data_IF_719314569035
#
_entry.id   IF_719314569035
#
_cell.length_a   1.000
_cell.length_b   1.000
_cell.length_c   1.000
_cell.angle_alpha   90.00
_cell.angle_beta   90.00
_cell.angle_gamma   90.00
#
_symmetry.space_group_name_H-M   'P 1'
#
loop_
_entity.id
_entity.type
_entity.pdbx_description
1 polymer ?
#
# COMPACT_ATOMS: atom_id res chain seq x y z
N UNK A 1 -18.07 9.81 -2.02
CA UNK A 1 -18.81 8.31 -1.85
C UNK A 1 -18.36 7.50 -0.68
N UNK A 2 -19.38 6.98 0.01
CA UNK A 2 -18.47 5.75 0.98
C UNK A 2 -18.81 4.79 1.03
N UNK A 3 -18.09 3.29 0.57
CA UNK A 3 -18.29 2.01 0.74
C UNK A 3 -18.37 1.13 2.20
N UNK A 4 -17.50 1.72 2.77
CA UNK A 4 -17.82 0.86 4.07
C UNK A 4 -17.67 2.15 4.98
N UNK A 5 -19.29 1.91 5.61
CA UNK A 5 -19.71 3.18 6.56
C UNK A 5 -19.07 2.80 8.13
N UNK A 6 -19.25 1.72 8.71
CA UNK A 6 -18.79 1.55 9.97
C UNK A 6 -18.08 0.03 10.21
N UNK A 7 -17.16 -0.45 11.01
CA UNK A 7 -16.09 -1.49 11.50
C UNK A 7 -16.64 -1.65 12.78
N UNK A 8 -16.75 -2.94 13.12
CA UNK A 8 -17.14 -3.02 14.84
C UNK A 8 -16.36 -3.87 15.30
N UNK A 9 -14.93 -3.77 16.07
CA UNK A 9 -14.31 -4.80 16.64
C UNK A 9 -15.14 -5.79 17.88
N UNK A 10 -14.55 -6.47 18.21
CA UNK A 10 -15.01 -7.76 19.30
C UNK A 10 -14.38 -6.47 20.21
N UNK A 11 -15.39 -7.07 21.69
CA UNK A 11 -15.36 -5.85 23.13
C UNK A 11 -14.12 -7.33 23.48
N UNK A 12 -13.80 -6.80 24.37
CA UNK A 12 -12.67 -7.54 26.07
C UNK A 12 -13.32 -8.55 26.28
N UNK A 13 -14.81 -8.77 26.63
CA UNK A 13 -15.38 -9.70 27.12
C UNK A 13 -15.08 -11.22 25.75
N UNK A 14 -15.82 -11.12 25.04
CA UNK A 14 -15.53 -11.57 23.93
C UNK A 14 -14.44 -12.17 23.07
N UNK A 15 -13.40 -10.84 23.21
CA UNK A 15 -11.88 -11.70 23.01
C UNK A 15 -10.88 -12.23 24.14
N UNK A 16 -11.89 -11.72 25.36
CA UNK A 16 -11.34 -13.07 26.85
C UNK A 16 -12.15 -13.98 26.56
N UNK A 17 -13.40 -14.61 26.19
CA UNK A 17 -14.30 -15.57 25.60
C UNK A 17 -13.97 -16.40 24.68
N UNK A 18 -12.93 -16.22 23.83
CA UNK A 18 -12.31 -16.95 22.62
C UNK A 18 -10.87 -17.43 23.10
N UNK A 19 -10.50 -16.50 23.68
CA UNK A 19 -9.21 -17.05 24.05
C UNK A 19 -8.82 -17.63 25.24
N UNK A 20 -9.65 -17.82 26.20
CA UNK A 20 -10.59 -18.62 27.38
C UNK A 20 -10.89 -20.12 26.49
N UNK A 21 -11.68 -20.11 25.11
CA UNK A 21 -12.23 -21.47 24.75
C UNK A 21 -11.18 -22.06 23.76
N UNK A 22 -9.86 -21.09 23.14
CA UNK A 22 -8.67 -21.81 22.66
C UNK A 22 -7.70 -22.39 23.51
N UNK A 23 -7.43 -21.81 24.59
CA UNK A 23 -6.35 -22.39 25.69
C UNK A 23 -6.76 -23.25 27.14
N UNK A 24 -8.11 -23.25 26.86
CA UNK A 24 -8.96 -24.42 27.59
C UNK A 24 -10.11 -25.11 27.16
N UNK A 25 -9.46 -26.61 26.55
CA UNK A 25 -10.22 -27.37 26.27
C UNK A 25 -11.56 -27.97 27.17
N UNK A 26 -12.43 -27.93 26.86
CA UNK A 26 -13.67 -28.56 27.52
C UNK A 26 -13.41 -30.25 27.49
N UNK A 27 -12.95 -30.75 26.93
CA UNK A 27 -12.95 -32.40 26.80
C UNK A 27 -11.88 -33.00 27.29
N UNK A 28 -10.64 -32.14 27.84
CA UNK A 28 -9.43 -32.77 28.59
C UNK A 28 -9.01 -32.55 29.82
N UNK A 29 -10.17 -31.24 30.54
CA UNK A 29 -9.85 -30.66 31.44
C UNK A 29 -8.15 -30.20 32.32
N UNK A 30 -7.65 -29.73 31.30
CA UNK A 30 -6.14 -29.98 31.44
C UNK A 30 -6.29 -28.66 30.34
N UNK A 31 -4.80 -27.39 31.41
CA UNK A 31 -3.98 -26.60 30.34
C UNK A 31 -3.43 -27.69 29.48
N UNK A 32 -3.41 -26.73 28.22
CA UNK A 32 -2.83 -27.39 26.69
C UNK A 32 -1.18 -27.05 27.30
N UNK A 33 -0.55 -27.70 28.18
CA UNK A 33 1.07 -27.40 28.14
C UNK A 33 1.71 -27.80 26.86
N UNK A 34 3.41 -27.26 26.66
CA UNK A 34 3.82 -26.12 27.04
C UNK A 34 4.16 -25.30 25.73
N UNK A 35 3.69 -25.11 24.23
CA UNK A 35 3.81 -24.78 23.20
C UNK A 35 2.71 -23.63 23.26
N UNK A 36 2.09 -23.47 24.45
CA UNK A 36 1.01 -22.26 24.43
C UNK A 36 1.59 -21.11 25.27
N UNK A 37 2.68 -21.22 25.99
CA UNK A 37 3.50 -20.10 26.56
C UNK A 37 4.00 -19.03 25.35
N UNK A 38 4.79 -19.84 24.26
CA UNK A 38 5.15 -19.57 22.91
C UNK A 38 3.85 -18.62 21.91
N UNK A 39 2.44 -18.68 22.26
CA UNK A 39 1.42 -18.66 21.06
C UNK A 39 0.86 -17.60 22.29
N UNK A 40 1.14 -17.41 23.80
CA UNK A 40 0.33 -16.38 25.03
C UNK A 40 1.22 -15.63 24.64
N UNK A 41 2.39 -15.49 24.09
CA UNK A 41 3.19 -14.77 24.11
C UNK A 41 2.95 -13.90 22.81
N UNK A 42 2.46 -14.22 22.15
CA UNK A 42 1.93 -13.77 20.37
C UNK A 42 0.56 -14.10 19.92
N UNK A 43 -0.06 -13.10 21.22
CA UNK A 43 -1.83 -13.45 20.80
C UNK A 43 -2.23 -12.68 20.12
N UNK A 44 -1.58 -11.69 18.87
CA UNK A 44 -1.81 -11.35 17.81
C UNK A 44 -3.54 -11.50 17.12
N UNK A 45 -4.30 -10.29 16.69
CA UNK A 45 -4.19 -9.24 17.54
C UNK A 45 -5.14 -8.92 18.27
N UNK A 46 -5.41 -9.75 18.82
CA UNK A 46 -6.18 -9.86 20.65
C UNK A 46 -5.36 -9.18 21.69
N UNK A 47 -6.17 -8.19 22.63
CA UNK A 47 -5.85 -7.23 23.54
C UNK A 47 -5.13 -6.24 23.37
N UNK A 48 -4.95 -6.09 21.75
CA UNK A 48 -4.17 -4.73 21.05
C UNK A 48 -5.31 -3.60 20.83
N UNK A 49 -6.46 -4.33 20.56
CA UNK A 49 -7.84 -3.26 20.15
C UNK A 49 -8.64 -3.35 21.43
N UNK A 50 -9.12 -4.32 21.82
CA UNK A 50 -9.90 -4.66 22.41
C UNK A 50 -10.36 -3.35 24.08
N UNK A 51 -9.78 -2.16 24.32
CA UNK A 51 -9.54 -1.71 25.44
C UNK A 51 -9.44 -0.08 24.66
N UNK A 52 -9.65 -0.28 23.60
CA UNK A 52 -9.23 0.99 23.20
C UNK A 52 -10.41 1.57 22.08
N UNK A 53 -10.70 0.49 21.20
CA UNK A 53 -11.90 1.14 20.13
C UNK A 53 -13.05 -0.29 19.96
N UNK A 54 -14.08 0.25 19.65
CA UNK A 54 -15.24 -0.63 19.55
C UNK A 54 -15.65 -0.33 18.26
N UNK A 55 -15.78 0.48 17.90
CA UNK A 55 -16.17 1.05 16.36
C UNK A 55 -15.70 1.96 15.56
N UNK A 56 -15.43 2.12 14.23
CA UNK A 56 -14.76 2.95 13.04
C UNK A 56 -16.08 3.22 12.48
N UNK A 57 -16.42 4.45 12.38
CA UNK A 57 -17.05 5.38 11.24
C UNK A 57 -16.17 6.11 9.96
N UNK A 58 -16.45 5.68 9.37
CA UNK A 58 -15.46 6.13 7.76
C UNK A 58 -16.46 7.04 7.18
N UNK A 59 -15.42 8.38 6.10
CA UNK A 59 -15.92 9.34 5.93
C UNK A 59 -14.84 9.30 4.35
N UNK A 60 -15.10 9.63 3.41
CA UNK A 60 -14.44 9.24 2.16
C UNK A 60 -13.01 9.54 2.07
N UNK A 61 -12.63 10.40 3.17
CA UNK A 61 -11.18 10.26 4.03
C UNK A 61 -11.19 10.12 4.96
N UNK A 62 -10.72 9.33 5.37
CA UNK A 62 -10.62 8.85 7.23
C UNK A 62 -9.06 8.48 7.34
N UNK A 63 -8.21 9.16 8.24
CA UNK A 63 -7.16 8.90 8.39
C UNK A 63 -7.03 7.91 10.07
N UNK A 64 -5.93 6.97 10.21
CA UNK A 64 -5.90 6.58 11.52
C UNK A 64 -4.60 7.70 12.28
N UNK A 65 -3.82 8.38 12.72
CA UNK A 65 -2.75 8.51 13.46
C UNK A 65 -2.32 8.07 14.81
N UNK A 66 -1.44 7.75 15.02
CA UNK A 66 -1.08 7.32 16.21
C UNK A 66 0.65 7.03 15.74
N UNK A 67 1.15 6.84 17.09
CA UNK A 67 2.77 6.60 17.20
C UNK A 67 3.01 5.17 17.04
N UNK A 68 3.99 4.58 16.72
CA UNK A 68 4.55 3.50 16.77
C UNK A 68 4.18 2.11 17.89
N UNK A 69 3.48 0.98 17.17
CA UNK A 69 2.52 0.45 17.60
C UNK A 69 1.35 0.61 18.64
N UNK A 70 0.75 1.67 17.59
CA UNK A 70 -0.37 2.15 18.70
C UNK A 70 -1.66 1.74 17.80
N UNK A 71 -1.37 0.30 16.75
CA UNK A 71 -2.03 -0.54 16.32
C UNK A 71 -2.86 -0.32 14.67
N UNK A 72 -2.45 1.19 13.91
CA UNK A 72 -2.56 1.52 13.01
C UNK A 72 -2.70 0.32 11.67
N UNK A 73 -1.86 -0.15 11.73
CA UNK A 73 -1.29 -1.14 10.96
C UNK A 73 -2.45 -2.57 10.70
N UNK A 74 -2.53 -2.99 12.40
CA UNK A 74 -3.17 -3.81 12.67
C UNK A 74 -4.60 -3.65 12.11
N UNK A 75 -5.29 -2.31 12.78
CA UNK A 75 -6.72 -2.25 12.19
C UNK A 75 -7.29 -2.53 10.29
N UNK A 76 -5.98 -1.75 9.72
CA UNK A 76 -5.77 -1.79 8.38
C UNK A 76 -5.82 -3.58 8.02
N UNK A 77 -5.40 -4.23 8.87
CA UNK A 77 -5.05 -5.66 8.31
C UNK A 77 -6.20 -6.68 8.85
N UNK A 78 -7.16 -6.54 10.06
CA UNK A 78 -7.86 -6.98 10.62
C UNK A 78 -9.24 -6.78 9.10
N UNK A 79 -9.61 -5.09 9.03
CA UNK A 79 -10.96 -4.97 8.02
C UNK A 79 -10.00 -5.30 6.67
N UNK A 80 -9.25 -5.33 6.07
CA UNK A 80 -8.41 -5.90 5.05
C UNK A 80 -8.93 -7.62 4.80
N UNK A 81 -9.00 -8.27 5.99
CA UNK A 81 -8.70 -9.99 6.17
C UNK A 81 -10.54 -9.99 6.58
N UNK A 82 -11.03 -9.11 6.92
CA UNK A 82 -12.53 -9.13 6.76
C UNK A 82 -13.39 -8.90 5.44
N UNK A 83 -13.31 -7.97 4.62
CA UNK A 83 -13.42 -7.61 3.34
C UNK A 83 -12.82 -8.51 2.46
N UNK A 84 -11.79 -9.71 2.53
CA UNK A 84 -10.79 -10.50 1.80
C UNK A 84 -10.28 -9.46 0.62
N UNK A 85 -9.54 -8.05 1.09
CA UNK A 85 -9.15 -7.33 -0.01
C UNK A 85 -7.47 -8.03 -0.50
N UNK A 86 -7.58 -6.96 -1.82
CA UNK A 86 -6.66 -8.12 -2.96
C UNK A 86 -5.15 -7.05 -1.91
N UNK A 87 -3.65 -8.03 -1.84
CA UNK A 87 -2.93 -7.38 -1.36
C UNK A 87 -2.00 -7.93 -1.59
N UNK A 88 -0.72 -7.45 -2.09
CA UNK A 88 0.96 -8.07 -2.68
C UNK A 88 1.40 -7.98 -1.42
N UNK A 89 1.88 -7.62 -0.61
CA UNK A 89 2.62 -7.44 0.39
C UNK A 89 2.46 -8.65 1.31
N UNK A 90 3.64 -9.12 2.19
CA UNK A 90 3.37 -10.22 3.13
C UNK A 90 3.02 -9.20 4.23
N UNK A 91 1.93 -9.67 5.34
CA UNK A 91 1.43 -8.81 6.76
C UNK A 91 1.71 -9.70 7.90
N UNK A 92 2.06 -9.35 9.23
CA UNK A 92 2.06 -9.73 10.28
C UNK A 92 0.54 -10.56 10.36
N UNK A 93 0.60 -11.92 10.66
CA UNK A 93 -0.51 -12.61 10.53
C UNK A 93 -0.44 -13.75 11.74
N UNK A 94 -1.13 -14.11 12.01
CA UNK A 94 -0.97 -15.00 13.37
C UNK A 94 -2.18 -16.34 13.53
N UNK A 95 -1.75 -17.37 14.28
CA UNK A 95 -2.85 -18.22 13.72
C UNK A 95 -4.43 -18.17 14.50
N UNK A 96 -4.52 -16.57 15.09
CA UNK A 96 -5.26 -16.06 15.55
C UNK A 96 -6.12 -15.47 14.90
N UNK A 97 -5.65 -14.32 13.85
CA UNK A 97 -5.89 -14.10 13.14
C UNK A 97 -7.64 -13.95 12.83
N UNK A 98 -7.50 -15.04 12.01
CA UNK A 98 -9.03 -15.95 11.33
C UNK A 98 -9.64 -15.45 12.08
N UNK A 99 -9.48 -16.41 13.42
CA UNK A 99 -10.41 -16.01 14.71
C UNK A 99 -11.36 -14.40 15.10
N UNK A 100 -9.97 -13.68 15.53
CA UNK A 100 -10.56 -12.57 15.76
C UNK A 100 -11.51 -11.90 14.57
N UNK A 101 -10.76 -11.62 13.19
CA UNK A 101 -11.39 -11.01 12.19
C UNK A 101 -12.93 -11.89 11.87
N UNK A 102 -13.45 -13.21 12.37
CA UNK A 102 -14.77 -14.02 12.41
C UNK A 102 -15.78 -13.11 13.45
N UNK A 103 -14.98 -12.89 14.48
CA UNK A 103 -15.83 -11.72 15.37
C UNK A 103 -15.90 -10.50 15.02
N UNK A 104 -15.10 -9.76 14.08
CA UNK A 104 -15.53 -8.37 13.70
C UNK A 104 -16.90 -8.41 12.46
N UNK A 105 -17.41 -7.67 13.10
CA UNK A 105 -18.24 -7.11 11.75
C UNK A 105 -18.19 -5.55 11.48
N UNK A 106 -19.24 -5.52 10.23
CA UNK A 106 -19.04 -4.11 9.42
C UNK A 106 -20.46 -3.94 8.76
N UNK A 107 -20.89 -2.69 8.78
CA UNK A 107 -22.05 -2.38 7.59
C UNK A 107 -21.60 -1.39 6.39
N UNK A 108 -22.01 -1.80 5.39
CA UNK A 108 -21.25 -1.32 3.71
C UNK A 108 -22.31 -0.58 3.32
N UNK A 109 -22.26 0.01 2.35
CA UNK A 109 -23.76 0.68 1.76
C UNK A 109 -24.00 -0.18 0.84
N UNK A 110 -25.61 -0.96 0.82
CA UNK A 110 -25.50 -2.11 0.20
C UNK A 110 -25.87 -2.20 -1.45
N UNK A 111 -26.14 -0.88 -1.78
CA UNK A 111 -25.74 -0.55 -3.39
C UNK A 111 -24.80 -1.04 -3.82
N UNK A 112 -23.78 -1.77 -3.25
CA UNK A 112 -22.58 -2.36 -3.93
C UNK A 112 -21.98 -3.99 -3.54
N UNK A 113 -22.69 -4.72 -2.30
CA UNK A 113 -22.69 -5.89 -2.17
C UNK A 113 -24.05 -6.94 -2.49
N UNK A 114 -23.06 -7.94 -2.97
CA UNK A 114 -24.03 -9.07 -3.33
C UNK A 114 -24.25 -10.08 -1.88
N UNK A 115 -25.20 -9.71 -1.33
CA UNK A 115 -26.08 -10.45 -0.31
C UNK A 115 -27.59 -10.56 -0.94
N UNK A 116 -27.89 -11.40 -1.40
CA UNK A 116 -28.74 -12.18 -1.97
C UNK A 116 -29.93 -11.74 -0.90
N UNK A 117 -31.35 -10.95 -0.90
CA UNK A 117 -32.47 -11.85 -0.51
C UNK A 117 -33.13 -11.91 -1.82
N UNK A 118 -33.72 -12.77 -1.50
CA UNK A 118 -34.78 -13.84 -2.60
C UNK A 118 -35.74 -13.21 -3.52
N UNK A 119 -36.18 -13.55 -4.48
CA UNK A 119 -37.27 -13.78 -5.48
C UNK A 119 -38.01 -12.58 -5.67
N UNK A 120 -37.69 -12.44 -7.28
CA UNK A 120 -38.78 -11.64 -8.03
C UNK A 120 -38.56 -9.75 -7.45
N UNK A 121 -38.16 -9.95 -8.84
CA UNK A 121 -37.74 -8.32 -9.48
C UNK A 121 -36.18 -7.69 -9.88
N UNK A 122 -36.00 -8.06 -10.86
CA UNK A 122 -34.26 -7.28 -11.23
C UNK A 122 -34.29 -5.96 -10.49
N UNK A 123 -32.68 -5.99 -9.93
CA UNK A 123 -31.97 -4.99 -9.66
C UNK A 123 -30.35 -5.04 -9.96
N UNK A 124 -29.86 -4.88 -11.25
CA UNK A 124 -28.96 -4.74 -11.77
C UNK A 124 -27.65 -3.96 -10.55
N UNK A 125 -27.12 -4.75 -9.95
CA UNK A 125 -25.91 -4.01 -9.10
C UNK A 125 -25.07 -4.38 -9.46
N UNK A 126 -23.71 -2.80 -9.52
CA UNK A 126 -22.54 -2.67 -10.39
C UNK A 126 -21.71 -2.86 -10.21
N UNK A 127 -20.80 -2.82 -9.21
CA UNK A 127 -19.69 -3.54 -8.34
C UNK A 127 -19.70 -3.97 -6.70
N UNK A 128 -18.92 -5.19 -6.56
CA UNK A 128 -18.85 -5.60 -5.29
C UNK A 128 -17.41 -5.05 -4.56
N UNK A 129 -17.68 -4.64 -3.39
CA UNK A 129 -17.19 -3.76 -2.78
C UNK A 129 -15.60 -4.75 -2.86
N UNK A 130 -15.67 -6.38 -2.55
CA UNK A 130 -14.60 -7.14 -2.86
C UNK A 130 -13.88 -7.21 -4.07
N UNK A 131 -14.02 -6.77 -5.20
CA UNK A 131 -13.57 -6.66 -6.27
C UNK A 131 -12.77 -5.33 -6.31
N UNK A 132 -13.22 -4.31 -6.18
CA UNK A 132 -13.10 -2.62 -6.01
C UNK A 132 -12.19 -2.20 -4.99
N UNK A 133 -12.10 -3.16 -4.02
CA UNK A 133 -11.06 -2.71 -2.64
C UNK A 133 -9.76 -3.49 -2.82
N UNK A 134 -8.56 -2.62 -2.20
CA UNK A 134 -7.25 -2.83 -2.55
C UNK A 134 -6.17 -2.13 -1.38
N UNK A 135 -5.84 -3.14 -0.67
CA UNK A 135 -4.62 -2.51 0.23
C UNK A 135 -3.23 -2.24 -0.46
N UNK A 136 -2.78 -1.37 -0.02
CA UNK A 136 -0.99 -1.09 -0.40
C UNK A 136 -0.48 -0.19 0.56
N UNK A 137 0.73 -1.15 0.96
CA UNK A 137 1.56 -0.50 2.15
C UNK A 137 2.86 -0.18 1.20
N UNK A 138 3.49 0.39 2.67
CA UNK A 138 4.97 1.42 2.49
C UNK A 138 5.87 0.22 1.49
N UNK A 139 5.94 -1.24 2.21
CA UNK A 139 6.41 -2.32 1.43
C UNK A 139 6.02 -2.74 0.29
N UNK A 140 4.77 -2.50 -0.59
CA UNK A 140 4.41 -2.74 -2.02
C UNK A 140 5.06 -1.24 -2.42
N UNK A 141 4.99 -0.13 -2.13
CA UNK A 141 5.56 1.08 -2.69
C UNK A 141 7.68 0.41 -2.71
N UNK A 142 7.68 0.44 -1.68
CA UNK A 142 9.58 0.18 -1.93
C UNK A 142 9.65 -0.61 -2.54
N UNK A 143 8.99 -2.39 -2.72
CA UNK A 143 9.31 -2.98 -3.39
C UNK A 143 9.55 -2.57 -5.25
N UNK A 144 8.32 -2.08 -5.40
CA UNK A 144 8.29 -1.35 -6.23
C UNK A 144 9.22 -0.63 -6.88
N UNK A 145 9.91 0.54 -6.04
CA UNK A 145 11.01 1.21 -6.09
C UNK A 145 12.10 0.49 -6.77
N UNK A 146 12.43 -0.36 -5.62
CA UNK A 146 13.57 -1.59 -6.48
C UNK A 146 13.75 -2.33 -7.59
N UNK A 147 12.39 -2.52 -7.53
CA UNK A 147 12.54 -3.70 -8.85
C UNK A 147 12.42 -2.92 -10.00
N UNK A 148 12.32 -1.29 -10.09
CA UNK A 148 12.81 -0.55 -11.06
C UNK A 148 13.97 -0.14 -11.00
N UNK A 149 14.73 0.18 -10.10
CA UNK A 149 16.03 0.52 -9.79
C UNK A 149 16.75 -0.92 -10.02
N UNK A 150 16.42 -2.13 -9.92
CA UNK A 150 16.93 -3.45 -10.64
C UNK A 150 16.95 -3.30 -12.05
N UNK A 151 15.56 -2.81 -12.75
CA UNK A 151 15.14 -2.65 -13.98
C UNK A 151 16.35 -1.68 -15.10
N UNK A 152 16.89 -0.59 -14.29
CA UNK A 152 17.25 0.48 -15.02
C UNK A 152 18.99 0.02 -14.87
N UNK A 153 19.24 -0.62 -13.63
CA UNK A 153 20.31 -1.04 -13.66
C UNK A 153 21.39 -2.35 -14.69
N UNK A 154 20.13 -3.47 -14.99
CA UNK A 154 20.05 -4.14 -15.90
C UNK A 154 20.35 -3.45 -17.26
N UNK A 155 19.37 -2.46 -17.52
CA UNK A 155 19.40 -1.78 -18.51
C UNK A 155 20.87 -1.23 -19.11
N UNK A 156 21.32 -0.85 -18.35
CA UNK A 156 22.41 0.14 -18.59
C UNK A 156 23.48 -0.87 -18.58
N UNK A 157 23.63 -1.79 -17.56
CA UNK A 157 24.66 -2.81 -17.58
C UNK A 157 24.85 -3.25 -19.20
N UNK A 158 23.52 -4.34 -19.55
CA UNK A 158 23.29 -4.15 -20.70
C UNK A 158 24.13 -3.46 -21.62
N UNK A 159 23.51 -1.92 -21.71
CA UNK A 159 23.98 -0.88 -23.14
C UNK A 159 25.62 -0.75 -22.91
N UNK A 160 26.05 -1.40 -21.70
CA UNK A 160 27.29 -0.74 -21.83
C UNK A 160 27.74 -2.15 -22.41
N UNK A 161 27.54 -3.07 -22.33
CA UNK A 161 27.99 -4.53 -23.10
C UNK A 161 27.97 -4.36 -24.16
N UNK A 162 26.72 -4.13 -24.88
CA UNK A 162 26.12 -3.33 -26.53
C UNK A 162 27.32 -2.44 -27.03
N UNK A 163 27.57 -1.52 -26.23
CA UNK A 163 28.67 -0.39 -26.61
C UNK A 163 30.43 -0.91 -26.63
N UNK A 164 30.53 -2.22 -25.77
CA UNK A 164 32.24 -2.49 -26.10
C UNK A 164 31.64 -3.70 -27.34
N UNK A 165 30.89 -4.87 -27.96
CA UNK A 165 30.17 -5.47 -28.25
C UNK A 165 30.59 -4.30 -29.38
N UNK A 166 30.14 -3.24 -29.77
CA UNK A 166 29.75 -2.76 -30.95
C UNK A 166 31.37 -1.99 -31.65
N UNK A 167 32.39 -2.18 -30.38
CA UNK A 167 33.30 -1.34 -29.67
C UNK A 167 34.54 -2.30 -30.55
N UNK A 168 34.12 -3.36 -30.09
CA UNK A 168 35.12 -4.98 -30.76
C UNK A 168 34.50 -5.39 -31.87
N UNK A 169 33.76 -5.02 -32.37
CA UNK A 169 33.05 -5.16 -33.73
C UNK A 169 33.28 -4.52 -34.60
N UNK A 170 33.94 -2.84 -34.49
CA UNK A 170 34.05 -1.88 -35.44
C UNK A 170 35.39 -2.22 -36.16
N UNK A 171 35.50 -3.24 -36.90
CA UNK A 171 36.76 -3.25 -37.93
C UNK A 171 36.42 -4.78 -38.49
N UNK A 172 35.65 -5.52 -37.78
CA UNK A 172 35.84 -7.10 -38.23
C UNK A 172 34.46 -7.22 -38.99
N UNK A 173 34.30 -7.38 -40.16
CA UNK A 173 33.61 -7.78 -41.04
C UNK A 173 33.22 -9.13 -41.55
N UNK A 174 31.98 -10.10 -41.38
CA UNK A 174 31.47 -11.33 -41.56
C UNK A 174 32.09 -12.20 -42.78
N UNK A 175 32.88 -12.68 -43.27
CA UNK A 175 33.52 -13.23 -44.28
C UNK A 175 32.93 -13.90 -45.08
N UNK A 176 31.99 -14.54 -44.54
CA UNK A 176 31.00 -15.36 -45.10
C UNK A 176 29.51 -15.29 -44.65
N UNK A 177 28.51 -15.43 -45.04
CA UNK A 177 27.12 -15.86 -44.66
C UNK A 177 26.58 -17.65 -44.96
N UNK A 178 26.13 -18.19 -43.83
CA UNK A 178 25.96 -19.65 -44.34
C UNK A 178 24.46 -19.52 -44.21
N UNK A 179 23.67 -19.58 -45.32
CA UNK A 179 22.10 -19.34 -45.33
C UNK A 179 21.17 -20.67 -44.86
N UNK A 180 22.23 -21.59 -44.55
CA UNK A 180 21.85 -23.13 -44.11
C UNK A 180 21.59 -23.22 -42.16
N UNK A 181 22.16 -22.15 -41.16
CA UNK A 181 22.19 -22.09 -40.14
C UNK A 181 21.71 -21.06 -39.41
N UNK A 182 19.95 -20.88 -39.20
CA UNK A 182 19.84 -19.78 -38.65
C UNK A 182 20.99 -18.60 -37.41
N UNK A 183 21.51 -19.05 -37.10
CA UNK A 183 22.01 -18.63 -36.20
C UNK A 183 23.61 -17.52 -36.71
N UNK A 184 24.02 -18.08 -37.91
CA UNK A 184 24.93 -17.49 -39.17
C UNK A 184 24.22 -16.09 -39.07
N UNK A 185 22.84 -16.87 -39.85
CA UNK A 185 22.06 -15.02 -40.48
C UNK A 185 21.39 -14.76 -39.35
N UNK A 186 21.42 -14.85 -38.42
CA UNK A 186 20.78 -14.08 -37.54
C UNK A 186 21.90 -12.94 -36.98
N UNK A 187 23.22 -13.27 -36.80
CA UNK A 187 24.57 -12.61 -36.59
C UNK A 187 24.74 -11.87 -37.42
N UNK A 188 24.34 -11.93 -38.68
CA UNK A 188 24.72 -11.01 -40.18
C UNK A 188 23.71 -10.21 -40.03
N UNK A 189 22.49 -10.03 -39.63
CA UNK A 189 21.11 -9.42 -39.70
C UNK A 189 21.56 -8.59 -38.25
N UNK A 190 21.91 -8.76 -37.87
CA UNK A 190 22.57 -7.90 -36.00
C UNK A 190 23.97 -7.32 -36.62
N UNK A 191 24.46 -7.68 -37.25
CA UNK A 191 25.43 -6.79 -37.81
C UNK A 191 25.55 -5.65 -39.03
N UNK A 192 24.15 -5.73 -39.60
CA UNK A 192 23.85 -5.00 -40.31
C UNK A 192 23.07 -4.43 -39.66
N UNK A 193 22.32 -4.37 -39.04
CA UNK A 193 21.29 -3.52 -38.50
C UNK A 193 22.33 -2.71 -37.36
N UNK A 194 23.12 -3.24 -36.75
CA UNK A 194 24.25 -2.13 -36.05
C UNK A 194 24.91 -1.37 -36.46
N UNK A 195 25.10 -1.66 -38.12
CA UNK A 195 25.46 -0.37 -39.10
C UNK A 195 24.68 0.34 -39.40
N UNK A 196 23.38 0.37 -40.03
CA UNK A 196 22.32 0.66 -40.63
C UNK A 196 22.29 2.09 -39.24
N UNK A 197 22.12 1.59 -37.85
CA UNK A 197 21.51 2.86 -36.96
C UNK A 197 22.40 3.53 -35.85
N UNK A 198 22.19 4.58 -35.89
CA UNK A 198 23.04 5.29 -34.54
C UNK A 198 23.54 4.60 -33.57
N UNK A 199 24.34 4.55 -32.48
CA UNK A 199 24.42 3.97 -31.65
C UNK A 199 23.13 3.69 -30.16
N UNK A 200 22.39 5.24 -30.40
CA UNK A 200 21.15 5.18 -29.40
C UNK A 200 19.90 4.41 -30.07
N UNK A 201 19.87 4.80 -31.20
CA UNK A 201 18.81 3.83 -32.09
C UNK A 201 18.77 2.45 -31.54
N UNK A 202 20.29 1.79 -31.95
CA UNK A 202 20.43 0.17 -32.08
C UNK A 202 20.16 0.12 -30.07
N UNK A 203 20.66 0.80 -29.40
CA UNK A 203 20.50 0.47 -28.06
C UNK A 203 18.87 0.38 -27.23
N UNK A 204 18.07 1.36 -27.83
CA UNK A 204 16.43 1.65 -27.81
C UNK A 204 15.76 0.52 -28.02
N UNK A 205 16.54 -0.05 -29.63
CA UNK A 205 15.96 -1.00 -30.29
C UNK A 205 15.80 -2.63 -29.67
N UNK A 206 16.88 -2.73 -29.35
CA UNK A 206 17.37 -3.80 -28.62
C UNK A 206 17.31 -4.39 -26.87
N UNK A 207 16.93 -3.14 -26.35
CA UNK A 207 17.04 -2.91 -24.78
C UNK A 207 15.93 -1.98 -24.19
N UNK A 208 15.04 -1.40 -25.51
CA UNK A 208 14.18 -0.65 -25.22
C UNK A 208 14.27 0.85 -24.91
N UNK A 209 13.41 1.81 -24.47
CA UNK A 209 13.81 3.37 -24.32
C UNK A 209 13.86 2.89 -22.65
N UNK A 210 15.34 3.82 -22.40
CA UNK A 210 15.88 4.13 -20.84
C UNK A 210 14.66 5.79 -20.70
N UNK A 211 13.57 4.95 -19.97
CA UNK A 211 12.65 6.21 -19.86
C UNK A 211 13.16 7.26 -18.66
N UNK A 212 12.73 8.68 -18.46
CA UNK A 212 13.06 9.23 -17.57
C UNK A 212 13.86 8.82 -16.19
N UNK A 213 15.00 9.32 -15.72
CA UNK A 213 15.13 8.68 -14.04
C UNK A 213 14.32 9.13 -12.95
N UNK A 214 13.28 8.65 -12.48
CA UNK A 214 12.17 9.20 -11.60
C UNK A 214 12.82 9.20 -10.13
N UNK A 215 13.15 10.17 -9.21
CA UNK A 215 13.57 9.66 -7.96
C UNK A 215 12.49 8.47 -7.38
N UNK A 216 13.44 8.28 -6.55
CA UNK A 216 12.44 7.08 -5.56
C UNK A 216 10.78 7.35 -5.44
N UNK A 217 10.70 8.68 -4.87
CA UNK A 217 9.34 9.01 -4.44
C UNK A 217 8.52 9.48 -5.48
N UNK A 218 9.12 10.09 -6.14
CA UNK A 218 7.96 9.77 -7.81
C UNK A 218 7.92 8.49 -8.36
N UNK A 219 8.81 7.79 -8.43
CA UNK A 219 8.02 6.22 -8.33
C UNK A 219 7.05 5.70 -7.61
N UNK A 220 7.46 6.11 -6.50
CA UNK A 220 6.16 5.39 -5.92
C UNK A 220 5.23 6.36 -5.62
N UNK A 221 4.97 7.87 -6.28
CA UNK A 221 3.81 7.98 -6.41
C UNK A 221 3.17 7.51 -7.76
N UNK A 222 4.19 7.64 -8.73
CA UNK A 222 3.21 7.06 -9.93
C UNK A 222 2.82 5.73 -9.84
N UNK A 223 3.73 4.86 -8.73
CA UNK A 223 2.78 3.36 -8.41
C UNK A 223 1.54 3.43 -7.85
N UNK A 224 1.24 4.13 -6.93
CA UNK A 224 0.25 4.51 -5.98
C UNK A 224 -1.01 4.69 -7.11
N UNK A 225 -0.61 5.96 -8.11
CA UNK A 225 -1.62 6.70 -8.96
C UNK A 225 -2.38 5.45 -9.72
N UNK A 226 -1.05 4.19 -10.01
CA UNK A 226 -1.26 3.20 -10.84
C UNK A 226 -2.00 2.30 -10.51
N UNK A 227 -2.48 1.97 -9.40
CA UNK A 227 -2.85 1.14 -8.14
C UNK A 227 -4.50 1.93 -7.95
N UNK A 228 -4.20 2.98 -8.25
CA UNK A 228 -5.52 4.18 -7.28
C UNK A 228 -6.26 4.81 -8.50
N UNK A 229 -6.48 3.45 -9.77
CA UNK A 229 -6.71 3.74 -11.56
C UNK A 229 -8.55 3.80 -11.42
N UNK A 230 -8.99 2.96 -10.59
CA UNK A 230 -10.70 2.55 -10.66
C UNK A 230 -11.10 3.31 -9.42
N UNK A 231 -12.40 3.35 -9.61
CA UNK A 231 -13.27 3.74 -7.82
C UNK A 231 -13.75 2.45 -7.22
N UNK A 232 -13.48 2.50 -5.75
CA UNK A 232 -13.10 1.51 -5.02
C UNK A 232 -12.93 2.14 -3.37
N UNK A 233 -12.64 0.97 -2.61
CA UNK A 233 -12.17 1.51 -1.37
C UNK A 233 -10.51 1.33 -1.41
N UNK A 234 -9.58 2.05 -0.82
CA UNK A 234 -8.33 2.24 -0.95
C UNK A 234 -7.89 1.99 0.38
N UNK A 235 -7.39 0.89 1.18
CA UNK A 235 -6.55 1.02 2.24
C UNK A 235 -4.83 1.04 2.30
N UNK A 236 -4.32 2.41 3.13
CA UNK A 236 -3.18 2.87 2.52
C UNK A 236 -2.65 2.87 3.88
N UNK A 237 -1.23 2.21 4.26
CA UNK A 237 -0.51 1.88 5.24
C UNK A 237 0.82 3.05 4.81
N UNK A 238 0.61 3.78 5.49
CA UNK A 238 1.86 4.85 5.34
C UNK A 238 2.69 4.85 4.02
N UNK A 239 1.79 5.60 3.17
CA UNK A 239 1.93 5.30 1.89
C UNK A 239 2.64 6.24 1.30
N UNK A 240 3.51 7.35 2.09
CA UNK A 240 4.18 8.40 2.20
C UNK A 240 5.46 7.93 2.08
N UNK A 241 5.72 6.66 3.09
CA UNK A 241 7.04 6.28 3.38
C UNK A 241 8.25 6.63 1.84
N UNK A 242 9.20 6.92 2.27
CA UNK A 242 10.63 7.12 1.39
C UNK A 242 10.13 8.56 0.11
N UNK A 243 8.98 9.41 0.40
CA UNK A 243 8.52 10.14 -0.71
C UNK A 243 8.80 11.84 0.02
N UNK A 244 9.43 12.73 -1.07
CA UNK A 244 9.99 13.95 -0.88
C UNK A 244 8.61 14.93 -0.36
N UNK A 245 8.81 16.23 0.51
CA UNK A 245 7.91 17.05 0.93
C UNK A 245 6.80 17.49 -0.25
N UNK A 246 7.39 17.58 -2.14
CA UNK A 246 6.47 17.88 -2.50
C UNK A 246 5.62 17.00 -3.45
N UNK A 247 6.52 15.57 -3.37
CA UNK A 247 5.77 14.24 -3.72
C UNK A 247 4.41 13.74 -2.42
N UNK A 248 5.19 13.77 -1.57
CA UNK A 248 4.15 14.16 -0.34
C UNK A 248 2.60 14.84 -0.61
N UNK A 249 2.69 16.31 -1.25
CA UNK A 249 1.85 17.28 -1.34
C UNK A 249 1.01 17.13 -2.84
N UNK A 250 2.02 16.47 -3.64
CA UNK A 250 1.18 15.71 -4.86
C UNK A 250 -0.01 14.52 -4.54
N UNK A 251 0.59 13.68 -3.31
CA UNK A 251 -0.03 12.13 -3.23
C UNK A 251 -1.47 13.34 -2.20
N UNK A 252 -1.22 14.13 -1.54
CA UNK A 252 -2.35 14.74 -1.17
C UNK A 252 -3.81 15.21 -1.79
N UNK A 253 -3.16 15.95 -2.86
CA UNK A 253 -4.30 16.75 -3.65
C UNK A 253 -4.67 15.52 -4.35
N UNK A 254 -4.16 14.16 -5.01
CA UNK A 254 -4.04 13.32 -5.73
C UNK A 254 -5.50 12.41 -4.91
N UNK A 255 -5.22 12.27 -3.64
CA UNK A 255 -6.29 11.74 -2.90
C UNK A 255 -7.56 12.51 -2.67
N UNK A 256 -7.20 13.69 -2.61
CA UNK A 256 -8.13 14.63 -2.21
C UNK A 256 -9.13 14.69 -3.50
N UNK A 257 -8.77 14.79 -4.76
CA UNK A 257 -9.34 14.64 -6.23
C UNK A 257 -9.94 13.37 -6.37
N UNK A 258 -9.14 12.41 -5.97
CA UNK A 258 -9.83 11.09 -5.89
C UNK A 258 -11.17 10.75 -5.46
N UNK A 259 -10.76 11.15 -4.11
CA UNK A 259 -12.31 11.12 -3.30
C UNK A 259 -13.59 12.31 -3.51
N UNK A 260 -13.23 12.95 -4.13
CA UNK A 260 -14.08 13.69 -4.50
C UNK A 260 -15.06 13.93 -5.73
N UNK A 261 -13.96 13.66 -7.08
CA UNK A 261 -14.27 13.08 -8.43
C UNK A 261 -14.29 11.72 -8.61
N UNK A 262 -13.55 10.88 -8.12
CA UNK A 262 -13.36 9.21 -8.55
C UNK A 262 -14.76 8.76 -8.08
N UNK A 263 -15.33 9.33 -7.07
CA UNK A 263 -16.05 7.72 -5.89
C UNK A 263 -15.09 7.05 -5.20
N UNK A 264 -13.91 7.45 -4.98
CA UNK A 264 -12.98 7.04 -3.97
C UNK A 264 -13.29 7.50 -2.88
N UNK A 265 -12.94 6.03 -1.86
CA UNK A 265 -12.78 6.12 -0.29
C UNK A 265 -11.17 5.60 -0.47
N UNK A 266 -10.82 6.44 1.08
CA UNK A 266 -9.52 6.09 1.88
C UNK A 266 -9.78 5.88 3.34
N UNK A 267 -9.12 5.03 3.37
CA UNK A 267 -8.77 4.63 4.85
C UNK A 267 -7.15 4.91 5.31
N UNK A 268 -6.57 5.49 5.83
CA UNK A 268 -5.21 5.48 5.19
C UNK A 268 -4.51 5.87 7.18
N UNK A 269 -3.80 4.75 7.22
CA UNK A 269 -2.89 4.85 8.07
C UNK A 269 -1.38 5.36 8.28
N UNK A 270 -1.29 6.82 8.49
CA UNK A 270 -0.21 8.06 8.80
C UNK A 270 0.46 8.35 9.78
N UNK A 271 1.25 9.11 9.90
CA UNK A 271 2.08 9.93 10.80
C UNK A 271 2.45 11.05 10.27
N UNK A 272 2.51 11.24 8.66
CA UNK A 272 2.95 12.30 8.13
C UNK A 272 1.72 13.57 8.35
N UNK A 273 2.59 14.51 8.70
CA UNK A 273 1.88 16.37 8.77
C UNK A 273 1.07 16.62 7.38
N UNK A 274 1.71 15.91 6.12
CA UNK A 274 1.16 16.23 4.90
C UNK A 274 -0.21 15.54 4.80
N UNK A 275 -0.29 14.11 4.81
CA UNK A 275 -1.62 14.00 4.52
C UNK A 275 -2.44 13.89 5.72
N UNK A 276 -1.96 14.07 7.07
CA UNK A 276 -2.85 14.92 8.19
C UNK A 276 -3.66 16.35 7.51
N UNK A 277 -2.92 16.81 6.77
CA UNK A 277 -4.05 18.54 6.59
C UNK A 277 -4.75 18.24 5.39
N UNK A 278 -4.87 16.69 4.94
CA UNK A 278 -6.03 16.54 3.97
C UNK A 278 -7.05 17.49 4.35
N UNK A 279 -7.70 18.08 3.36
CA UNK A 279 -9.07 19.00 3.69
C UNK A 279 -10.10 18.11 3.70
N UNK A 280 -11.05 18.05 5.06
CA UNK A 280 -12.05 17.07 5.86
C UNK A 280 -11.97 15.70 5.69
N UNK A 281 -11.01 15.34 5.88
CA UNK A 281 -10.98 14.23 6.91
C UNK A 281 -10.48 14.11 8.38
N UNK A 282 -11.46 12.51 8.31
CA UNK A 282 -12.07 11.88 9.71
C UNK A 282 -10.54 11.75 10.32
N UNK A 283 -10.18 12.40 11.49
CA UNK A 283 -8.50 11.75 12.09
C UNK A 283 -9.11 10.89 13.47
N UNK A 284 -8.76 10.13 13.46
CA UNK A 284 -8.85 8.89 14.66
C UNK A 284 -7.25 8.93 15.50
N UNK A 285 -7.29 9.65 16.63
CA UNK A 285 -5.94 9.23 17.43
C UNK A 285 -6.44 8.04 18.25
N UNK A 286 -5.05 6.88 17.14
CA UNK A 286 -5.04 5.71 18.29
C UNK A 286 -4.48 6.19 19.56
N UNK A 287 -3.25 6.91 19.55
CA UNK A 287 -2.56 7.54 20.51
C UNK A 287 -3.74 7.46 22.23
N UNK A 288 -4.74 7.96 22.14
CA UNK A 288 -5.92 8.77 23.26
C UNK A 288 -6.46 7.12 23.40
N UNK A 289 -7.00 6.84 24.77
CA UNK A 289 -7.73 6.13 25.51
C UNK A 289 -8.85 6.47 26.25
N UNK A 290 -9.90 6.35 25.74
CA UNK A 290 -10.34 5.50 24.19
C UNK A 290 -10.06 6.20 23.08
N UNK A 291 -9.62 5.31 21.99
CA UNK A 291 -9.88 6.48 20.75
C UNK A 291 -11.10 7.51 20.49
N UNK A 292 -10.02 8.77 20.19
CA UNK A 292 -10.77 9.87 19.89
C UNK A 292 -10.75 10.61 18.60
N UNK A 293 -11.60 11.38 18.46
CA UNK A 293 -11.43 12.36 17.09
C UNK A 293 -10.55 13.39 17.36
N UNK A 294 -9.60 13.33 16.42
CA UNK A 294 -9.10 14.54 16.60
C UNK A 294 -8.93 15.57 15.67
N UNK A 295 -8.64 17.44 15.89
CA UNK A 295 -8.47 18.11 14.04
C UNK A 295 -6.60 17.77 14.10
N UNK A 296 -6.46 17.81 13.00
CA UNK A 296 -5.05 17.16 13.15
C UNK A 296 -3.92 18.79 13.59
N UNK A 297 -4.31 19.53 13.67
CA UNK A 297 -2.98 20.76 14.71
C UNK A 297 -3.59 20.31 16.20
N UNK A 298 -4.68 19.62 16.31
CA UNK A 298 -4.61 19.22 17.92
C UNK A 298 -3.55 18.37 18.29
N UNK A 299 -3.48 17.58 17.57
CA UNK A 299 -2.23 16.14 17.81
C UNK A 299 -0.73 16.34 18.52
N UNK A 300 -0.04 15.39 18.79
CA UNK A 300 0.93 16.06 19.78
C UNK A 300 2.17 16.05 19.01
N UNK A 301 2.42 14.97 17.81
CA UNK A 301 3.54 15.67 16.82
C UNK A 301 3.30 16.96 15.89
N UNK A 302 1.87 17.18 15.41
CA UNK A 302 1.68 18.51 15.09
C UNK A 302 2.24 19.67 15.92
N UNK A 303 1.91 19.83 16.86
CA UNK A 303 2.37 20.86 18.10
C UNK A 303 4.20 20.62 18.01
N UNK A 304 4.74 19.57 18.09
CA UNK A 304 5.42 19.16 18.23
C UNK A 304 6.18 20.22 16.90
N UNK A 305 5.87 19.77 15.51
CA UNK A 305 6.49 20.74 14.49
C UNK A 305 5.97 22.16 14.32
N UNK A 306 4.84 22.41 15.08
CA UNK A 306 4.82 23.81 15.42
C UNK A 306 5.69 24.83 16.01
N UNK A 307 6.07 23.94 17.68
CA UNK A 307 6.90 24.70 18.15
C UNK A 307 8.11 24.50 17.49
N UNK A 308 8.75 23.82 16.74
CA UNK A 308 9.51 23.86 15.94
C UNK A 308 10.05 25.02 15.28
N UNK A 309 8.50 25.09 14.21
CA UNK A 309 8.96 26.47 13.29
C UNK A 309 8.37 27.98 13.94
N UNK A 310 7.95 27.81 15.10
CA UNK A 310 7.67 28.89 15.76
C UNK A 310 8.81 29.08 16.45
N UNK A 311 9.86 28.65 16.82
CA UNK A 311 10.99 28.75 17.56
C UNK A 311 12.08 29.42 16.34
N UNK A 312 12.10 29.15 15.45
CA UNK A 312 12.36 29.94 14.14
C UNK A 312 11.95 30.38 13.60
N UNK A 313 10.82 31.04 13.55
CA UNK A 313 9.72 31.90 12.47
C UNK A 313 10.45 33.00 12.07
N UNK A 314 11.62 34.02 12.93
CA UNK A 314 12.48 35.07 12.13
C UNK A 314 13.10 34.45 11.59
N UNK A 315 13.52 33.57 11.01
CA UNK A 315 14.75 33.07 10.30
C UNK A 315 14.07 32.38 9.01
N UNK A 316 13.11 31.95 8.99
CA UNK A 316 11.98 31.85 7.84
C UNK A 316 11.20 32.98 7.81
N UNK A 317 11.21 33.35 8.01
CA UNK A 317 10.38 34.98 7.49
C UNK A 317 12.15 35.86 6.68
N UNK A 318 12.94 36.02 7.42
CA UNK A 318 14.17 35.99 6.36
C UNK A 318 14.81 35.86 5.14
N UNK A 319 14.31 34.30 4.91
CA UNK A 319 14.59 33.01 4.21
C UNK A 319 13.56 33.35 2.97
N UNK A 320 11.94 33.55 3.27
CA UNK A 320 11.14 33.64 2.52
C UNK A 320 10.66 34.90 1.47
#
# INVERSE_FOLDING_TARGET
MVYLESFYFPSVKEEEDELQKFFYNKKCKRPIKPALNYIAQNVYPFSLLAHHLSCLDFEPITILYGGNGSGKSTILNVISNKLHISREAPYNSSYLMEKYVKMCSFKSNFHYTNKDLDLVNKTNYKYDILEISKMITSDDVFKKMIDKRLRDDQKRFKSEMIIEEKRAAAGIVPKSINLEDETSIERFNDFLSMRKSSYTQYIKKTIGDIGPSFSNGETGLMYLMEQISNPGLYLLDEPENSMSCETQLKLVEFIELSARAFNTQFIIATHSPFLLSIPNAKIYNLDTRPVSLSKWWELENMKRYFQIFNKYQTEFQKAL
#
